data_IF_585405859938
#
_entry.id   IF_585405859938
#
_cell.length_a   1.000
_cell.length_b   1.000
_cell.length_c   1.000
_cell.angle_alpha   90.00
_cell.angle_beta   90.00
_cell.angle_gamma   90.00
#
_symmetry.space_group_name_H-M   'P 1'
#
loop_
_entity.id
_entity.type
_entity.pdbx_description
1 polymer ?
#
# COMPACT_ATOMS: atom_id res chain seq x y z
N UNK A 1 49.90 -5.00 13.90
CA UNK A 1 48.76 -4.92 12.31
C UNK A 1 48.37 -6.09 12.93
N UNK A 2 46.90 -5.79 13.89
CA UNK A 2 45.42 -5.88 13.80
C UNK A 2 44.46 -5.28 13.56
N UNK A 3 43.57 -5.67 12.79
CA UNK A 3 42.42 -4.79 12.21
C UNK A 3 41.19 -4.66 13.27
N UNK A 4 40.78 -3.85 14.24
CA UNK A 4 39.30 -3.85 14.99
C UNK A 4 38.80 -4.02 14.03
N UNK A 5 37.84 -4.81 13.77
CA UNK A 5 36.37 -5.21 13.61
C UNK A 5 35.62 -3.71 13.76
N UNK A 6 34.30 -3.12 13.50
CA UNK A 6 33.87 -2.08 13.90
C UNK A 6 32.45 -3.56 14.12
N UNK A 7 31.96 -3.24 15.57
CA UNK A 7 31.05 -4.05 16.17
C UNK A 7 29.72 -2.99 15.98
N UNK A 8 29.66 -2.77 14.39
CA UNK A 8 27.90 -2.81 13.86
C UNK A 8 26.57 -3.52 15.15
N UNK A 9 25.75 -2.72 16.49
CA UNK A 9 25.14 -4.00 17.02
C UNK A 9 23.81 -3.60 16.73
N UNK A 10 23.52 -4.37 14.97
CA UNK A 10 22.15 -4.62 14.86
C UNK A 10 21.77 -5.76 15.53
N UNK A 11 21.13 -5.28 16.69
CA UNK A 11 20.20 -5.91 17.37
C UNK A 11 18.65 -7.02 15.87
N UNK A 12 18.81 -8.03 15.29
CA UNK A 12 18.02 -8.25 14.56
C UNK A 12 16.57 -7.72 15.18
N UNK A 13 16.17 -7.14 15.15
CA UNK A 13 14.56 -6.95 15.65
C UNK A 13 13.64 -8.69 15.07
N UNK A 14 13.79 -9.96 15.35
CA UNK A 14 13.16 -10.88 15.63
C UNK A 14 12.00 -10.81 15.91
N UNK A 15 10.65 -10.71 15.57
CA UNK A 15 9.45 -10.60 16.06
C UNK A 15 8.43 -9.44 16.44
N UNK A 16 8.70 -8.36 15.80
CA UNK A 16 8.20 -7.29 15.50
C UNK A 16 7.94 -6.67 14.67
N UNK A 17 7.34 -6.94 14.09
CA UNK A 17 6.59 -6.40 13.12
C UNK A 17 5.31 -5.90 14.21
N UNK A 18 4.41 -4.58 13.90
CA UNK A 18 3.54 -4.03 14.08
C UNK A 18 2.37 -4.99 14.47
N UNK A 19 2.19 -5.11 15.31
CA UNK A 19 0.73 -6.68 15.18
C UNK A 19 -0.17 -5.25 15.84
N UNK A 20 -0.70 -4.37 15.42
CA UNK A 20 -1.85 -3.37 15.57
C UNK A 20 -2.70 -4.18 16.43
N UNK A 21 -3.04 -5.12 16.12
CA UNK A 21 -5.11 -5.41 15.93
C UNK A 21 -5.58 -4.59 17.08
N UNK A 22 -6.69 -3.98 16.55
CA UNK A 22 -7.64 -3.55 17.33
C UNK A 22 -8.29 -3.90 18.66
N UNK A 23 -8.12 -5.17 18.69
CA UNK A 23 -8.59 -6.16 19.90
C UNK A 23 -7.71 -6.83 20.39
N UNK A 24 -7.07 -6.48 22.12
CA UNK A 24 -6.56 -7.52 22.97
C UNK A 24 -5.32 -7.31 22.80
N UNK A 25 -4.02 -6.42 22.22
CA UNK A 25 -2.86 -6.83 22.33
C UNK A 25 -2.23 -5.79 23.06
N UNK A 26 -1.49 -5.78 24.25
CA UNK A 26 -1.00 -4.93 25.21
C UNK A 26 0.24 -4.24 24.63
N UNK A 27 0.33 -4.17 23.25
CA UNK A 27 1.49 -3.51 22.97
C UNK A 27 0.89 -2.37 21.99
N UNK A 28 0.15 -2.30 21.59
CA UNK A 28 -0.44 -1.52 20.52
C UNK A 28 -0.01 -0.17 20.47
N UNK A 29 -0.46 0.29 21.79
CA UNK A 29 0.09 1.93 22.06
C UNK A 29 1.69 2.16 22.18
N UNK A 30 2.09 1.41 22.32
CA UNK A 30 4.15 1.41 22.39
C UNK A 30 4.32 1.01 21.49
N UNK A 31 3.59 0.06 20.02
CA UNK A 31 4.31 0.09 19.31
C UNK A 31 3.79 1.11 17.93
N UNK A 32 2.79 1.87 18.53
CA UNK A 32 2.11 3.32 17.55
C UNK A 32 3.40 4.27 17.76
N UNK A 33 3.18 4.24 19.27
CA UNK A 33 4.35 5.60 19.33
C UNK A 33 5.43 5.24 19.01
N UNK A 34 6.08 4.43 19.02
CA UNK A 34 7.82 4.03 18.48
C UNK A 34 7.30 4.49 17.11
N UNK A 35 6.17 3.89 16.29
CA UNK A 35 6.29 4.02 14.64
C UNK A 35 6.15 5.08 14.30
N UNK A 36 5.24 5.94 15.66
CA UNK A 36 5.47 7.67 14.95
C UNK A 36 6.45 8.21 15.30
N UNK A 37 7.28 7.95 16.61
CA UNK A 37 8.97 8.34 16.55
C UNK A 37 9.78 8.40 15.79
N UNK A 38 9.71 7.24 15.15
CA UNK A 38 10.47 6.64 13.88
C UNK A 38 9.92 7.56 12.55
N UNK A 39 9.11 8.02 12.21
CA UNK A 39 8.33 8.35 11.08
C UNK A 39 8.14 9.96 11.27
N UNK A 40 8.84 10.49 12.76
CA UNK A 40 9.44 12.02 13.04
C UNK A 40 10.52 12.19 12.40
N UNK A 41 11.80 11.10 12.18
CA UNK A 41 12.70 11.61 11.54
C UNK A 41 13.10 11.22 10.26
N UNK A 42 11.90 11.51 9.59
CA UNK A 42 11.86 11.49 7.61
C UNK A 42 12.15 12.64 7.40
N UNK A 43 12.74 13.49 6.74
CA UNK A 43 12.81 14.70 6.28
C UNK A 43 11.04 15.20 6.07
N UNK A 44 11.19 16.32 6.72
CA UNK A 44 9.79 17.59 6.53
C UNK A 44 9.28 17.54 4.88
N UNK A 45 10.66 17.26 3.82
CA UNK A 45 10.06 17.50 2.74
C UNK A 45 9.63 16.51 1.90
N UNK A 46 9.73 15.25 2.57
CA UNK A 46 8.84 14.00 2.06
C UNK A 46 7.62 14.07 2.62
N UNK A 47 6.50 14.22 1.90
CA UNK A 47 5.09 13.87 2.52
C UNK A 47 4.82 11.99 2.84
N UNK A 48 4.09 12.07 4.16
CA UNK A 48 4.00 10.63 4.63
C UNK A 48 2.59 10.75 4.04
N UNK A 49 1.78 9.75 3.33
CA UNK A 49 1.10 8.80 2.98
C UNK A 49 0.84 7.80 3.60
N UNK A 50 -0.25 7.37 4.80
CA UNK A 50 -0.55 6.13 5.40
C UNK A 50 -2.02 5.80 4.80
N UNK A 51 -2.05 4.29 4.73
CA UNK A 51 -3.20 3.05 4.05
C UNK A 51 -3.43 2.61 4.97
N UNK A 52 -4.41 2.37 6.16
CA UNK A 52 -4.59 1.61 6.64
C UNK A 52 -5.27 0.23 6.21
N UNK A 53 -4.49 -0.84 6.71
CA UNK A 53 -4.69 -2.08 6.60
C UNK A 53 -5.67 -3.04 7.70
N UNK A 54 -5.81 -4.17 8.06
CA UNK A 54 -6.82 -5.16 8.73
C UNK A 54 -5.77 -4.80 9.98
N UNK A 55 -4.55 -4.93 10.06
CA UNK A 55 -4.11 -4.49 11.55
C UNK A 55 -4.20 -3.23 12.28
N UNK A 56 -4.66 -2.39 11.65
CA UNK A 56 -4.95 -1.07 11.69
C UNK A 56 -6.59 -1.05 12.63
N UNK A 57 -7.39 -1.44 11.70
CA UNK A 57 -8.87 -1.35 11.64
C UNK A 57 -9.70 -2.81 12.15
N UNK A 58 -8.58 -3.61 12.01
CA UNK A 58 -9.61 -4.94 12.08
C UNK A 58 -9.76 -5.91 10.47
N UNK A 59 -10.31 -7.46 10.55
CA UNK A 59 -10.64 -7.51 9.43
C UNK A 59 -12.20 -7.53 9.26
N UNK A 60 -13.14 -6.76 10.60
CA UNK A 60 -14.01 -6.75 10.39
C UNK A 60 -14.05 -5.41 10.93
N UNK A 61 -13.85 -3.90 10.37
CA UNK A 61 -13.53 -2.93 10.68
C UNK A 61 -15.14 -2.03 11.61
N UNK A 62 -15.00 -1.62 12.24
CA UNK A 62 -15.92 -1.40 13.05
C UNK A 62 -16.22 0.38 12.87
N UNK A 63 -17.52 1.63 13.27
CA UNK A 63 -16.94 2.89 13.51
C UNK A 63 -15.96 3.35 14.32
N UNK A 64 -15.76 2.46 15.38
CA UNK A 64 -15.05 2.60 16.52
C UNK A 64 -13.50 2.46 15.68
N UNK A 65 -13.21 1.50 15.22
CA UNK A 65 -11.96 0.86 14.73
C UNK A 65 -11.58 1.90 14.26
N UNK A 66 -12.11 2.38 12.78
CA UNK A 66 -11.73 3.36 12.27
C UNK A 66 -11.77 4.50 12.32
N UNK A 67 -12.48 5.00 13.38
CA UNK A 67 -12.45 6.49 14.46
C UNK A 67 -11.13 6.42 14.63
N UNK A 68 -10.10 5.76 15.74
CA UNK A 68 -9.71 5.39 16.38
C UNK A 68 -8.01 5.58 15.28
N UNK A 69 -7.88 5.15 14.29
CA UNK A 69 -7.13 5.19 13.10
C UNK A 69 -7.57 6.33 12.77
N UNK A 70 -8.22 7.20 12.60
CA UNK A 70 -8.40 8.99 12.05
C UNK A 70 -7.78 9.20 12.76
N UNK A 71 -8.17 8.70 14.36
CA UNK A 71 -7.68 10.37 15.25
C UNK A 71 -6.04 10.05 15.18
N UNK A 72 -5.43 8.48 15.02
CA UNK A 72 -4.14 8.43 15.03
C UNK A 72 -3.24 8.84 14.11
N UNK A 73 -3.92 8.44 12.74
CA UNK A 73 -2.98 8.49 11.30
C UNK A 73 -3.64 9.22 10.64
N UNK A 74 -4.81 9.96 10.59
CA UNK A 74 -5.73 10.48 9.22
C UNK A 74 -6.04 9.97 8.95
N UNK A 75 -6.84 10.57 7.78
CA UNK A 75 -8.04 10.04 7.11
C UNK A 75 -7.84 8.76 6.32
N UNK A 76 -8.82 7.40 6.43
CA UNK A 76 -8.76 6.03 6.08
C UNK A 76 -8.91 5.64 4.54
N UNK A 77 -9.46 7.05 3.88
CA UNK A 77 -9.59 7.27 2.49
C UNK A 77 -9.68 8.94 2.30
N UNK A 78 -9.04 8.89 0.75
CA UNK A 78 -8.87 10.14 0.66
C UNK A 78 -7.68 10.26 -0.80
N UNK A 79 -8.27 11.45 -0.98
CA UNK A 79 -6.91 11.85 -2.79
C UNK A 79 -6.30 13.16 -2.48
N UNK A 80 -5.50 13.21 -3.28
CA UNK A 80 -4.32 14.38 -3.29
C UNK A 80 -3.76 14.21 -4.94
N UNK A 81 -3.03 15.30 -4.97
CA UNK A 81 -2.56 15.38 -6.45
C UNK A 81 -1.25 16.32 -6.24
N UNK A 82 -0.49 15.34 -7.32
CA UNK A 82 1.03 15.83 -7.54
C UNK A 82 1.67 15.39 -8.67
N UNK A 83 1.93 16.56 -9.29
CA UNK A 83 2.86 16.67 -11.00
C UNK A 83 1.69 16.36 -12.14
N UNK A 84 0.18 16.58 -11.67
CA UNK A 84 -1.11 16.75 -12.01
C UNK A 84 -1.01 14.53 -12.47
N UNK A 85 -1.12 14.06 -11.39
CA UNK A 85 -1.14 12.95 -11.28
C UNK A 85 -2.36 12.65 -9.93
N UNK A 86 -3.21 11.96 -10.27
CA UNK A 86 -4.67 11.80 -9.40
C UNK A 86 -4.26 10.41 -8.90
N UNK A 87 -4.22 10.61 -7.17
CA UNK A 87 -3.65 9.61 -6.22
C UNK A 87 -5.05 9.19 -5.15
N UNK A 88 -5.25 8.10 -5.10
CA UNK A 88 -6.47 7.66 -4.14
C UNK A 88 -5.82 6.59 -3.36
N UNK A 89 -6.44 7.06 -2.12
CA UNK A 89 -6.11 6.13 -0.73
C UNK A 89 -7.32 5.60 -0.71
N UNK A 90 -7.74 4.03 -0.75
CA UNK A 90 -8.54 3.17 -0.20
C UNK A 90 -8.75 2.76 1.32
N UNK A 91 -9.56 3.02 2.09
CA UNK A 91 -10.00 1.88 2.61
C UNK A 91 -10.45 0.34 2.14
N UNK A 92 -9.37 -0.71 2.10
CA UNK A 92 -9.50 -1.90 1.24
C UNK A 92 -10.63 -2.79 2.56
N UNK A 93 -10.69 -2.63 3.65
CA UNK A 93 -11.20 -3.78 4.57
C UNK A 93 -12.78 -3.68 4.22
N UNK A 94 -13.63 -2.15 3.85
CA UNK A 94 -14.56 -2.09 3.30
C UNK A 94 -15.34 -3.12 2.13
N UNK A 95 -14.20 -3.48 1.64
CA UNK A 95 -14.70 -4.27 -0.24
C UNK A 95 -14.33 -5.38 0.53
N UNK A 96 -14.01 -6.08 1.85
CA UNK A 96 -14.06 -7.57 2.84
C UNK A 96 -14.72 -7.56 3.44
N UNK A 97 -15.06 -7.19 4.07
CA UNK A 97 -16.41 -7.09 4.96
C UNK A 97 -16.52 -6.31 5.80
N UNK A 98 -17.47 -5.03 5.20
CA UNK A 98 -17.86 -4.12 5.59
C UNK A 98 -18.71 -4.39 6.97
N UNK A 99 -19.90 -5.66 7.41
CA UNK A 99 -20.91 -5.61 8.13
C UNK A 99 -21.21 -4.87 9.17
N UNK A 100 -20.04 -4.44 9.50
CA UNK A 100 -20.27 -3.85 11.18
C UNK A 100 -20.36 -2.30 10.82
N UNK A 101 -20.04 -1.54 9.67
CA UNK A 101 -20.01 -0.42 9.11
C UNK A 101 -20.43 -0.18 7.59
N UNK A 102 -21.82 -0.52 7.36
CA UNK A 102 -22.37 -0.19 5.83
C UNK A 102 -22.19 0.63 5.41
N UNK A 103 -22.58 1.85 6.24
CA UNK A 103 -22.71 2.97 5.95
C UNK A 103 -21.52 3.98 5.72
N UNK A 104 -20.16 3.38 6.37
CA UNK A 104 -19.02 3.81 5.79
C UNK A 104 -18.54 3.40 4.73
N UNK A 105 -18.77 2.25 4.68
CA UNK A 105 -18.60 1.55 3.29
C UNK A 105 -19.09 2.42 1.76
N UNK A 106 -20.48 2.75 2.17
CA UNK A 106 -21.80 3.10 1.27
C UNK A 106 -21.00 4.68 1.17
N UNK A 107 -20.13 5.59 2.36
CA UNK A 107 -19.92 6.93 1.82
C UNK A 107 -18.41 6.71 0.95
N UNK A 108 -17.79 5.94 1.46
CA UNK A 108 -16.45 5.20 0.33
C UNK A 108 -16.25 5.40 -0.73
N UNK A 109 -17.62 4.41 -1.03
CA UNK A 109 -18.24 4.00 -2.72
C UNK A 109 -18.37 5.39 -3.07
N UNK A 110 -19.30 5.46 -2.67
CA UNK A 110 -19.85 7.31 -3.23
C UNK A 110 -18.98 8.25 -3.98
N UNK A 111 -18.02 8.37 -2.73
CA UNK A 111 -17.08 9.46 -2.77
C UNK A 111 -16.08 8.85 -3.81
N UNK A 112 -15.63 7.82 -3.60
CA UNK A 112 -14.66 7.09 -5.01
C UNK A 112 -15.48 7.33 -6.61
N UNK A 113 -16.62 7.11 -6.26
CA UNK A 113 -17.13 7.66 -7.76
C UNK A 113 -17.04 8.27 -8.50
N UNK A 114 -17.44 9.67 -7.32
CA UNK A 114 -16.90 11.32 -7.68
C UNK A 114 -15.64 11.81 -8.17
N UNK A 115 -14.49 10.67 -6.97
CA UNK A 115 -13.10 10.70 -7.71
C UNK A 115 -13.14 10.67 -8.96
N UNK A 116 -13.47 9.17 -9.69
CA UNK A 116 -13.26 8.60 -10.63
C UNK A 116 -13.81 9.25 -11.62
N UNK A 117 -14.97 10.01 -11.69
CA UNK A 117 -15.76 11.13 -12.80
C UNK A 117 -14.29 11.84 -12.85
N UNK A 118 -14.31 12.96 -11.80
CA UNK A 118 -13.48 13.96 -11.40
C UNK A 118 -11.90 13.70 -12.57
N UNK A 119 -11.91 12.31 -12.27
CA UNK A 119 -10.05 12.14 -12.98
C UNK A 119 -10.29 11.55 -14.76
N UNK A 120 -11.55 11.07 -14.99
CA UNK A 120 -12.18 11.03 -16.95
C UNK A 120 -12.44 12.58 -16.90
N UNK A 121 -12.83 12.99 -16.39
CA UNK A 121 -13.43 14.91 -16.83
C UNK A 121 -12.07 15.91 -16.97
N UNK A 122 -10.95 15.51 -16.45
CA UNK A 122 -9.76 16.55 -16.41
C UNK A 122 -9.36 15.97 -17.26
N UNK A 123 -9.14 14.38 -17.53
CA UNK A 123 -8.46 14.15 -18.51
C UNK A 123 -7.20 13.62 -18.12
N UNK A 124 -6.84 12.99 -16.16
CA UNK A 124 -5.79 13.20 -15.79
C UNK A 124 -4.58 12.42 -16.09
N UNK A 125 -3.67 12.62 -16.66
CA UNK A 125 -2.91 11.82 -16.84
C UNK A 125 -2.04 10.71 -16.79
N UNK A 126 -2.61 10.70 -15.02
CA UNK A 126 -1.99 8.99 -14.44
C UNK A 126 -2.98 9.87 -13.34
N UNK A 127 -4.09 8.01 -13.16
CA UNK A 127 -4.42 7.77 -11.83
C UNK A 127 -4.25 6.68 -11.10
N UNK A 128 -3.50 6.40 -10.13
CA UNK A 128 -3.09 5.68 -9.04
C UNK A 128 -3.80 5.37 -7.89
N UNK A 129 -4.16 4.39 -7.43
CA UNK A 129 -4.56 3.74 -6.14
C UNK A 129 -3.96 3.17 -5.33
N UNK A 130 -3.64 3.55 -3.88
CA UNK A 130 -3.20 2.53 -2.71
C UNK A 130 -4.48 2.00 -1.87
N UNK A 131 -4.21 0.97 -1.98
CA UNK A 131 -5.03 0.01 -0.69
C UNK A 131 -4.38 -1.13 -0.38
N UNK A 132 -4.71 -1.81 1.26
CA UNK A 132 -3.74 -2.79 1.41
C UNK A 132 -4.20 -4.33 1.48
N UNK A 133 -5.06 -4.52 0.74
CA UNK A 133 -5.93 -5.53 0.22
C UNK A 133 -5.81 -5.72 -1.22
N UNK A 134 -4.82 -6.74 -1.81
CA UNK A 134 -5.05 -6.70 -3.21
C UNK A 134 -6.00 -6.98 -3.89
N UNK A 135 -6.28 -6.24 -5.10
CA UNK A 135 -7.59 -7.19 -6.00
C UNK A 135 -7.26 -8.31 -6.31
N UNK A 136 -5.88 -9.05 -6.97
CA UNK A 136 -5.52 -10.18 -7.18
C UNK A 136 -3.89 -10.23 -6.80
N UNK A 137 -3.38 -11.55 -6.67
CA UNK A 137 -2.11 -12.00 -6.92
C UNK A 137 -1.45 -12.36 -7.93
N UNK A 138 -2.66 -13.07 -8.82
CA UNK A 138 -1.10 -13.59 -10.15
C UNK A 138 -2.20 -13.06 -11.48
N UNK A 139 -3.79 -13.29 -11.26
CA UNK A 139 -4.68 -13.22 -11.82
C UNK A 139 -5.95 -12.08 -11.86
N UNK A 140 -7.27 -11.52 -12.27
CA UNK A 140 -8.11 -11.11 -12.10
C UNK A 140 -9.02 -12.56 -11.75
N UNK A 141 -8.82 -13.30 -12.62
CA UNK A 141 -9.84 -14.69 -12.84
C UNK A 141 -9.60 -15.93 -12.23
N UNK A 142 -8.34 -15.93 -11.32
CA UNK A 142 -7.85 -16.49 -9.93
C UNK A 142 -8.94 -17.03 -9.15
N UNK A 143 -8.58 -18.01 -8.20
CA UNK A 143 -9.25 -18.35 -7.15
C UNK A 143 -9.35 -17.85 -6.02
N UNK A 144 -10.91 -17.53 -5.65
CA UNK A 144 -10.61 -16.69 -4.06
C UNK A 144 -9.67 -17.30 -2.79
N UNK A 145 -8.55 -16.98 -2.71
CA UNK A 145 -8.13 -16.92 -1.58
C UNK A 145 -8.40 -17.24 -0.49
N UNK A 146 -9.23 -16.60 0.14
CA UNK A 146 -10.75 -15.94 1.28
C UNK A 146 -9.41 -15.18 2.03
N UNK A 147 -8.33 -14.78 2.00
CA UNK A 147 -8.03 -14.01 2.75
C UNK A 147 -6.93 -13.11 2.22
N UNK A 148 -5.96 -13.43 1.60
CA UNK A 148 -4.64 -12.98 0.71
C UNK A 148 -5.39 -11.46 -0.48
N UNK A 149 -6.73 -11.97 -0.93
CA UNK A 149 -7.15 -11.13 -2.82
C UNK A 149 -8.67 -10.88 -1.82
N UNK A 150 -9.14 -9.75 -2.65
CA UNK A 150 -10.71 -9.45 -2.36
C UNK A 150 -11.32 -10.81 -3.22
N UNK A 151 -12.71 -11.43 -2.82
CA UNK A 151 -13.36 -12.04 -3.40
C UNK A 151 -13.39 -11.36 -5.57
N UNK A 152 -13.68 -12.24 -5.84
CA UNK A 152 -14.07 -12.23 -7.43
C UNK A 152 -14.80 -11.76 -8.05
N UNK A 153 -16.29 -11.47 -7.08
CA UNK A 153 -16.86 -10.28 -7.71
C UNK A 153 -16.77 -9.37 -7.25
N UNK A 154 -16.24 -8.54 -6.00
CA UNK A 154 -15.65 -7.46 -5.60
C UNK A 154 -14.67 -6.90 -6.52
N UNK A 155 -13.52 -7.60 -6.88
CA UNK A 155 -12.23 -7.31 -7.59
C UNK A 155 -12.62 -6.90 -8.71
N UNK A 156 -13.52 -7.67 -9.21
CA UNK A 156 -14.14 -7.18 -10.78
C UNK A 156 -14.80 -6.06 -11.22
N UNK A 157 -15.31 -5.37 -10.46
CA UNK A 157 -16.30 -4.44 -10.14
C UNK A 157 -15.39 -3.00 -9.90
N UNK A 158 -14.26 -3.39 -9.14
CA UNK A 158 -13.39 -2.33 -8.57
C UNK A 158 -12.91 -1.99 -9.95
N UNK A 159 -11.84 -3.36 -10.40
CA UNK A 159 -11.14 -3.19 -11.11
C UNK A 159 -11.83 -2.77 -12.60
N UNK A 160 -12.82 -3.11 -13.08
CA UNK A 160 -13.40 -2.56 -14.66
C UNK A 160 -13.95 -0.50 -13.94
N UNK A 161 -14.43 -0.60 -13.18
CA UNK A 161 -14.10 0.72 -12.48
C UNK A 161 -13.06 1.87 -12.48
N UNK A 162 -12.08 1.10 -11.92
CA UNK A 162 -10.62 1.64 -12.31
C UNK A 162 -9.99 1.85 -13.69
N UNK A 163 -10.42 1.11 -14.78
CA UNK A 163 -10.25 1.15 -15.80
C UNK A 163 -11.21 1.72 -16.39
N UNK A 164 -12.28 2.00 -16.40
CA UNK A 164 -13.22 2.74 -17.15
C UNK A 164 -13.19 4.09 -16.76
N UNK A 165 -12.55 4.56 -15.56
CA UNK A 165 -11.36 5.75 -15.23
C UNK A 165 -9.91 6.40 -15.64
N UNK A 166 -10.07 5.48 -16.38
CA UNK A 166 -8.19 5.65 -16.62
C UNK A 166 -6.96 5.40 -15.78
N UNK A 167 -7.84 4.74 -14.19
CA UNK A 167 -6.37 4.52 -13.51
C UNK A 167 -5.46 3.31 -14.00
N UNK A 168 -4.38 3.63 -13.86
CA UNK A 168 -2.96 3.10 -14.40
C UNK A 168 -2.48 2.06 -13.45
N UNK A 169 -2.44 1.84 -12.32
CA UNK A 169 -1.98 1.14 -11.52
C UNK A 169 -2.75 1.16 -10.07
N UNK A 170 -2.52 -0.17 -9.32
CA UNK A 170 -3.00 -0.28 -7.74
C UNK A 170 -2.01 -0.71 -6.83
N UNK A 171 -1.55 -0.40 -5.68
CA UNK A 171 -0.28 -0.75 -5.01
C UNK A 171 -1.20 -0.96 -3.73
N UNK A 172 -0.25 -2.62 -3.62
CA UNK A 172 -1.51 -3.27 -2.30
C UNK A 172 0.08 -3.79 -1.65
N UNK A 173 0.04 -4.30 -0.15
CA UNK A 173 0.45 -4.91 0.57
C UNK A 173 -0.42 -6.34 0.83
N UNK A 174 -0.58 -6.50 2.14
CA UNK A 174 -1.12 -7.48 3.00
C UNK A 174 -0.64 -9.22 2.60
N UNK A 175 0.01 -9.43 1.29
CA UNK A 175 0.38 -11.17 1.03
C UNK A 175 1.71 -11.35 1.58
N UNK A 176 2.69 -10.67 1.83
CA UNK A 176 3.93 -10.77 2.47
C UNK A 176 4.67 -11.06 1.38
N UNK A 177 4.64 -10.78 0.58
CA UNK A 177 5.08 -11.63 -1.08
C UNK A 177 5.26 -10.15 -2.05
N UNK A 178 6.05 -10.18 -3.11
CA UNK A 178 6.15 -9.55 -4.38
C UNK A 178 4.85 -10.73 -5.22
N UNK A 179 4.15 -9.80 -5.60
CA UNK A 179 2.96 -10.29 -6.38
C UNK A 179 2.32 -9.18 -6.95
N UNK A 180 1.81 -9.59 -8.30
CA UNK A 180 0.54 -8.79 -9.32
C UNK A 180 0.78 -9.63 -10.25
N UNK A 181 0.17 -8.32 -11.55
CA UNK A 181 -0.04 -8.63 -12.59
C UNK A 181 -0.60 -7.90 -13.43
N UNK A 182 -1.16 -7.76 -14.63
CA UNK A 182 -1.93 -6.94 -15.33
C UNK A 182 -3.52 -7.29 -15.53
N UNK A 183 -4.08 -6.36 -15.11
CA UNK A 183 -5.39 -6.73 -15.80
C UNK A 183 -5.88 -5.72 -16.94
N UNK A 184 -6.15 -5.85 -18.34
CA UNK A 184 -6.29 -4.64 -19.65
C UNK A 184 -5.51 -3.83 -19.52
N UNK A 185 -5.39 -2.96 -19.16
CA UNK A 185 -4.51 -1.50 -18.88
C UNK A 185 -4.16 -0.99 -17.26
N UNK A 186 -4.48 -2.14 -16.50
CA UNK A 186 -4.59 -1.83 -15.12
C UNK A 186 -3.46 -2.61 -14.24
N UNK A 187 -2.49 -1.59 -13.78
CA UNK A 187 -0.90 -3.15 -13.38
C UNK A 187 -1.94 -3.06 -11.63
N UNK A 188 -1.82 -4.46 -11.18
CA UNK A 188 -1.88 -4.46 -9.68
C UNK A 188 -0.80 -5.43 -9.27
N UNK A 189 -0.24 -4.30 -8.40
CA UNK A 189 0.93 -4.49 -7.78
C UNK A 189 0.73 -4.69 -6.37
N UNK A 190 1.97 -5.91 -5.80
CA UNK A 190 1.79 -6.66 -4.75
C UNK A 190 3.51 -6.14 -3.81
N UNK A 191 3.22 -5.59 -2.53
CA UNK A 191 4.66 -5.00 -2.18
C UNK A 191 5.09 -6.13 -1.07
N UNK A 192 5.83 -6.57 -0.82
CA UNK A 192 6.57 -7.86 0.62
C UNK A 192 6.42 -6.71 1.32
N UNK A 193 6.01 -7.56 2.77
CA UNK A 193 6.77 -6.34 3.69
C UNK A 193 8.12 -6.26 3.71
N UNK A 194 7.84 -5.36 4.90
CA UNK A 194 9.68 -5.18 5.35
C UNK A 194 9.59 -5.90 6.80
N UNK A 195 8.79 -6.40 7.22
CA UNK A 195 9.41 -6.85 8.56
C UNK A 195 8.98 -8.19 9.05
N UNK A 196 8.22 -8.94 7.85
CA UNK A 196 7.38 -10.25 8.22
C UNK A 196 7.13 -10.96 6.86
N UNK A 197 8.15 -11.04 6.19
CA UNK A 197 7.82 -11.74 5.10
C UNK A 197 7.36 -13.27 5.19
N UNK A 198 6.54 -13.70 4.31
CA UNK A 198 5.74 -15.22 4.07
C UNK A 198 6.70 -15.32 3.16
N UNK A 199 7.50 -15.13 2.21
CA UNK A 199 8.29 -15.83 1.35
C UNK A 199 9.13 -15.80 1.13
N UNK A 200 9.93 -15.85 -0.02
CA UNK A 200 11.69 -15.79 0.03
C UNK A 200 12.09 -14.22 -0.19
N UNK A 201 11.25 -13.56 -0.02
CA UNK A 201 11.49 -12.07 -1.01
C UNK A 201 12.24 -11.21 0.40
N UNK A 202 13.39 -10.60 -0.10
CA UNK A 202 14.44 -10.11 1.25
C UNK A 202 13.48 -8.60 1.98
N UNK A 203 13.72 -8.41 2.97
CA UNK A 203 13.54 -7.15 3.55
C UNK A 203 13.42 -5.82 2.64
N UNK A 204 12.57 -4.85 2.55
CA UNK A 204 13.07 -4.66 1.21
C UNK A 204 11.50 -3.31 1.12
N UNK A 205 12.06 -2.44 -0.14
CA UNK A 205 10.84 -1.98 -0.42
C UNK A 205 10.69 -1.44 -1.68
N UNK A 206 9.42 -0.47 -2.14
CA UNK A 206 9.49 -0.71 -3.55
C UNK A 206 9.17 0.71 -3.99
N UNK A 207 9.83 1.24 -4.88
CA UNK A 207 10.67 2.52 -5.89
C UNK A 207 9.18 2.64 -6.69
N UNK A 208 8.66 3.48 -6.98
CA UNK A 208 7.65 3.87 -7.94
C UNK A 208 8.46 5.25 -8.50
N UNK A 209 8.52 5.48 -9.92
CA UNK A 209 8.95 6.36 -10.47
C UNK A 209 7.95 6.70 -10.97
N UNK A 210 6.97 8.02 -11.08
CA UNK A 210 5.87 8.48 -12.20
C UNK A 210 6.91 9.97 -12.93
N UNK A 211 6.53 9.44 -14.20
CA UNK A 211 6.95 10.09 -15.45
C UNK A 211 5.71 10.67 -15.47
N UNK A 212 5.94 11.52 -16.68
CA UNK A 212 4.89 12.10 -17.95
C UNK A 212 3.99 11.31 -18.72
N UNK A 213 4.96 9.95 -19.24
CA UNK A 213 4.20 9.06 -19.99
C UNK A 213 4.04 7.58 -19.62
N UNK A 214 4.85 7.38 -18.31
CA UNK A 214 4.60 6.03 -17.40
C UNK A 214 5.34 5.93 -16.36
N UNK A 215 4.57 4.88 -15.60
CA UNK A 215 4.73 4.50 -14.34
C UNK A 215 5.58 3.11 -13.95
N UNK A 216 6.93 3.25 -13.44
CA UNK A 216 7.90 2.37 -13.16
C UNK A 216 8.13 1.93 -11.96
N UNK A 217 8.66 0.74 -11.44
CA UNK A 217 8.66 0.42 -10.05
C UNK A 217 9.37 -0.72 -9.63
N UNK A 218 9.93 -0.89 -8.91
CA UNK A 218 10.64 -1.91 -8.75
C UNK A 218 11.24 -2.40 -6.74
N UNK A 219 10.77 -3.48 -6.61
CA UNK A 219 10.94 -3.83 -5.59
C UNK A 219 13.16 -4.05 -4.78
N UNK A 220 13.41 -3.34 -4.11
CA UNK A 220 14.81 -3.77 -3.66
C UNK A 220 14.55 -4.21 -1.97
N UNK A 221 15.77 -4.71 -1.80
CA UNK A 221 16.02 -5.38 -0.54
C UNK A 221 16.75 -3.69 0.05
N UNK A 222 17.13 -3.97 0.88
CA UNK A 222 17.55 -3.11 2.26
C UNK A 222 19.06 -3.30 1.65
N UNK A 223 19.62 -4.63 1.85
CA UNK A 223 21.18 -4.56 1.24
C UNK A 223 21.29 -4.01 -0.25
N UNK A 224 20.12 -4.10 -1.10
CA UNK A 224 20.28 -3.33 -2.62
C UNK A 224 20.35 -2.07 -2.41
N UNK A 225 19.53 -1.95 -1.62
CA UNK A 225 19.59 0.05 -1.66
C UNK A 225 20.97 0.67 -0.78
N UNK A 226 21.52 0.06 0.17
CA UNK A 226 22.68 0.26 0.89
C UNK A 226 23.96 0.27 0.37
N UNK A 227 24.42 -0.28 -0.47
CA UNK A 227 25.23 -1.15 -1.53
C UNK A 227 25.06 -0.17 -2.80
N UNK A 228 24.30 -0.12 -3.59
CA UNK A 228 24.54 0.62 -4.61
C UNK A 228 23.07 1.87 -4.65
N UNK A 229 22.55 2.46 -3.78
CA UNK A 229 21.52 2.98 -4.07
C UNK A 229 20.63 2.71 -5.16
N UNK A 230 19.70 3.70 -5.52
CA UNK A 230 18.68 4.02 -6.77
C UNK A 230 19.01 4.18 -8.42
N UNK A 231 19.73 4.81 -8.36
CA UNK A 231 19.78 6.08 -9.19
C UNK A 231 20.08 5.77 -10.55
N UNK A 232 21.38 4.95 -10.37
CA UNK A 232 21.65 3.67 -12.21
C UNK A 232 20.53 3.07 -12.74
N UNK A 233 19.85 2.51 -11.75
CA UNK A 233 18.72 1.03 -12.39
C UNK A 233 17.42 2.15 -12.35
N UNK A 234 17.08 3.09 -12.08
CA UNK A 234 15.83 3.73 -12.66
C UNK A 234 16.01 4.93 -13.33
N UNK A 235 17.03 5.17 -13.94
CA UNK A 235 17.67 5.79 -15.15
C UNK A 235 17.57 4.82 -15.96
N UNK A 236 18.34 3.15 -15.90
CA UNK A 236 17.75 2.52 -16.70
C UNK A 236 16.40 2.15 -16.90
N UNK A 237 15.41 1.62 -15.90
CA UNK A 237 14.07 1.87 -15.76
C UNK A 237 13.32 2.42 -16.88
N UNK A 238 13.91 3.63 -16.78
CA UNK A 238 13.10 4.76 -17.19
C UNK A 238 13.26 4.67 -18.86
N UNK A 239 14.85 4.62 -19.54
CA UNK A 239 15.23 4.47 -20.61
C UNK A 239 14.81 3.11 -21.27
N UNK A 240 14.56 1.86 -20.29
CA UNK A 240 13.82 0.80 -21.48
C UNK A 240 12.37 1.43 -22.08
N UNK A 241 12.04 1.33 -23.31
CA UNK A 241 11.37 1.73 -24.66
C UNK A 241 10.03 0.89 -23.78
#
# INVERSE_FOLDING_TARGET
MSTAEAGGVFHRARSRTLDAFPAGKPWRKEQTEDLQRVLRTVDRAIPLVLVSGNHDIGNVPTAETVEEFCQTWGDDYFSFWVGGVLFLVLNSQFYENPSKCPGLKQAQDQWLDEQLSIARQRNCRHAIVFQHIPLFLESIDEDDDCYFNLSKPARKRLADKFIHAGVKAVFSGHYHRNAGGTYQNLDMVVSSAIGCQLGLDPHGLRVVVVTADKIVHRYYSLDELSEKGIEDDLMDLIKKK
#
